data_IF_853421788727
#
_entry.id   IF_853421788727
#
_cell.length_a   1.000
_cell.length_b   1.000
_cell.length_c   1.000
_cell.angle_alpha   90.00
_cell.angle_beta   90.00
_cell.angle_gamma   90.00
#
_symmetry.space_group_name_H-M   'P 1'
#
loop_
_entity.id
_entity.type
_entity.pdbx_description
1 polymer ?
#
# COMPACT_ATOMS: atom_id res chain seq x y z
N UNK A 1 -40.45 4.62 -8.18
CA UNK A 1 -40.65 3.16 -7.63
C UNK A 1 -38.88 3.22 -7.02
N UNK A 2 -38.48 3.61 -6.28
CA UNK A 2 -37.37 3.54 -5.80
C UNK A 2 -36.84 2.04 -5.20
N UNK A 3 -35.87 1.34 -6.02
CA UNK A 3 -35.16 0.03 -5.54
C UNK A 3 -34.30 0.12 -3.94
N UNK A 4 -34.86 -0.02 -2.97
CA UNK A 4 -33.52 -0.39 -1.86
C UNK A 4 -33.05 -1.16 -2.22
N UNK A 5 -31.52 -0.82 -2.70
CA UNK A 5 -30.37 -1.85 -2.38
C UNK A 5 -30.11 -2.42 -1.20
N UNK A 6 -30.52 -3.45 -0.71
CA UNK A 6 -29.94 -3.90 0.06
C UNK A 6 -28.84 -4.53 0.57
N UNK A 7 -28.04 -3.73 1.03
CA UNK A 7 -26.91 -3.63 1.69
C UNK A 7 -27.00 -4.45 2.93
N UNK A 8 -25.83 -5.45 2.79
CA UNK A 8 -25.64 -6.52 3.76
C UNK A 8 -25.77 -6.04 4.90
N UNK A 9 -26.33 -6.93 5.54
CA UNK A 9 -27.04 -6.47 7.17
C UNK A 9 -25.61 -6.67 8.11
N UNK A 10 -25.31 -5.91 8.63
CA UNK A 10 -24.62 -5.64 9.35
C UNK A 10 -24.25 -7.34 10.39
N UNK A 11 -23.71 -7.74 10.97
CA UNK A 11 -23.93 -8.62 12.08
C UNK A 11 -24.24 -8.44 13.56
N UNK A 12 -24.90 -8.71 13.90
CA UNK A 12 -25.31 -8.05 15.45
C UNK A 12 -23.74 -8.34 16.72
N UNK A 13 -23.83 -6.87 17.22
CA UNK A 13 -22.34 -6.97 18.29
C UNK A 13 -21.78 -8.07 18.87
N UNK A 14 -22.87 -9.12 19.03
CA UNK A 14 -22.85 -10.45 19.73
C UNK A 14 -21.86 -11.38 18.89
N UNK A 15 -22.54 -11.05 17.96
CA UNK A 15 -21.39 -12.08 16.70
C UNK A 15 -20.05 -11.61 16.68
N UNK A 16 -20.04 -10.28 16.46
CA UNK A 16 -18.88 -9.47 16.36
C UNK A 16 -17.56 -9.71 17.47
N UNK A 17 -18.23 -9.51 19.26
CA UNK A 17 -17.81 -9.99 19.72
C UNK A 17 -17.02 -11.41 19.85
N UNK A 18 -17.66 -12.21 19.91
CA UNK A 18 -17.32 -13.56 19.38
C UNK A 18 -16.08 -13.84 18.33
N UNK A 19 -15.96 -12.93 17.67
CA UNK A 19 -14.52 -12.94 16.74
C UNK A 19 -13.42 -11.91 17.02
N UNK A 20 -13.49 -11.45 18.40
CA UNK A 20 -12.75 -10.20 18.72
C UNK A 20 -11.29 -11.18 18.85
N UNK A 21 -11.26 -12.03 19.55
CA UNK A 21 -10.05 -13.08 19.80
C UNK A 21 -9.61 -13.48 18.64
N UNK A 22 -10.15 -14.21 17.86
CA UNK A 22 -9.81 -14.80 16.42
C UNK A 22 -9.42 -13.76 15.54
N UNK A 23 -9.85 -12.72 15.94
CA UNK A 23 -8.85 -11.13 14.85
C UNK A 23 -7.53 -10.91 15.67
N UNK A 24 -7.48 -11.10 17.12
CA UNK A 24 -6.05 -10.84 17.47
C UNK A 24 -5.05 -12.10 17.26
N UNK A 25 -5.73 -13.37 17.04
CA UNK A 25 -5.10 -14.15 17.01
C UNK A 25 -4.31 -14.45 15.68
N UNK A 26 -5.25 -13.92 14.09
CA UNK A 26 -4.57 -14.02 13.04
C UNK A 26 -4.01 -12.65 13.08
N UNK A 27 -4.05 -11.77 13.21
CA UNK A 27 -3.17 -10.70 13.35
C UNK A 27 -1.82 -11.18 13.95
N UNK A 28 -1.72 -11.52 15.03
CA UNK A 28 -0.62 -12.20 15.48
C UNK A 28 0.18 -12.86 14.78
N UNK A 29 -0.11 -14.26 14.14
CA UNK A 29 -0.03 -15.77 13.08
C UNK A 29 0.80 -14.62 12.22
N UNK A 30 0.35 -13.55 11.48
CA UNK A 30 0.56 -12.65 10.11
C UNK A 30 1.37 -12.03 10.36
N UNK A 31 1.87 -11.35 11.88
CA UNK A 31 3.47 -10.67 12.32
C UNK A 31 4.45 -12.00 12.49
N UNK A 32 4.05 -13.25 12.92
CA UNK A 32 4.90 -13.79 13.31
C UNK A 32 4.83 -15.16 13.19
N UNK A 33 4.42 -15.65 11.75
CA UNK A 33 4.31 -17.03 11.09
C UNK A 33 5.23 -18.20 12.11
N UNK A 34 4.64 -18.82 12.08
CA UNK A 34 5.27 -20.31 12.75
C UNK A 34 5.22 -20.26 14.33
N UNK A 35 4.26 -19.13 14.80
CA UNK A 35 4.04 -18.70 16.07
C UNK A 35 3.62 -20.16 17.02
N UNK A 36 3.95 -20.44 17.89
CA UNK A 36 3.45 -21.70 18.81
C UNK A 36 2.19 -21.02 19.47
N UNK A 37 1.43 -22.26 19.97
CA UNK A 37 0.25 -21.82 20.68
C UNK A 37 0.45 -20.96 22.68
N UNK A 38 1.59 -21.30 22.47
CA UNK A 38 2.26 -21.34 24.12
C UNK A 38 2.65 -19.59 24.05
N UNK A 39 3.29 -19.43 22.92
CA UNK A 39 3.85 -18.30 22.73
C UNK A 39 2.59 -17.17 22.30
N UNK A 40 1.62 -17.44 21.74
CA UNK A 40 0.61 -17.05 20.98
C UNK A 40 -0.61 -16.96 22.53
N UNK A 41 -0.40 -16.91 23.61
CA UNK A 41 -0.97 -17.41 24.87
C UNK A 41 0.08 -16.33 26.22
N UNK A 42 0.82 -16.18 25.67
CA UNK A 42 1.61 -15.50 26.39
C UNK A 42 1.58 -13.66 25.76
N UNK A 43 1.66 -13.84 24.70
CA UNK A 43 1.92 -12.46 23.77
C UNK A 43 0.17 -12.03 23.77
N UNK A 44 -0.53 -12.47 23.88
CA UNK A 44 -2.07 -12.18 23.80
C UNK A 44 -2.66 -12.26 25.01
N UNK A 45 -1.95 -12.38 26.03
CA UNK A 45 -2.73 -12.26 27.70
C UNK A 45 -3.63 -13.41 27.93
N UNK A 46 -4.04 -14.51 26.94
CA UNK A 46 -4.97 -15.77 26.82
C UNK A 46 -4.71 -16.86 27.86
N UNK A 47 -5.77 -17.48 28.29
CA UNK A 47 -5.62 -18.60 28.62
C UNK A 47 -4.98 -19.59 27.76
N UNK A 48 -4.68 -21.55 28.07
CA UNK A 48 -4.65 -22.20 27.05
C UNK A 48 -5.65 -22.73 26.82
N UNK A 49 -6.68 -22.77 27.40
CA UNK A 49 -7.98 -23.02 26.70
C UNK A 49 -8.79 -21.70 25.60
N UNK A 50 -8.85 -20.97 25.97
CA UNK A 50 -9.00 -19.85 24.88
C UNK A 50 -8.06 -20.13 23.72
N UNK A 51 -6.77 -20.07 23.66
CA UNK A 51 -5.94 -20.02 22.10
C UNK A 51 -6.44 -21.48 21.95
N UNK A 52 -6.84 -22.53 22.66
CA UNK A 52 -7.26 -24.04 22.22
C UNK A 52 -8.44 -23.60 20.80
N UNK A 53 -9.35 -23.26 21.72
CA UNK A 53 -11.10 -22.95 21.28
C UNK A 53 -10.45 -21.94 20.34
N UNK A 54 -10.12 -20.94 20.33
CA UNK A 54 -9.72 -20.25 19.01
C UNK A 54 -9.13 -20.57 17.74
N UNK A 55 -7.75 -21.23 18.08
CA UNK A 55 -7.11 -22.03 17.21
C UNK A 55 -7.95 -23.30 16.30
N UNK A 56 -8.78 -23.79 16.89
CA UNK A 56 -9.49 -24.93 16.51
C UNK A 56 -10.71 -24.25 15.74
N UNK A 57 -11.65 -23.27 15.83
CA UNK A 57 -12.33 -22.65 15.03
C UNK A 57 -11.75 -22.30 14.29
N UNK A 58 -10.25 -21.07 14.29
CA UNK A 58 -10.13 -20.99 12.90
C UNK A 58 -9.08 -21.74 11.30
N UNK A 59 -8.98 -23.16 12.47
CA UNK A 59 -8.38 -24.15 11.21
C UNK A 59 -10.15 -24.63 10.85
N UNK A 60 -10.93 -24.86 11.57
CA UNK A 60 -12.40 -25.28 10.90
C UNK A 60 -12.68 -24.38 10.03
N UNK A 61 -12.54 -22.68 9.96
CA UNK A 61 -13.17 -22.22 9.29
C UNK A 61 -12.01 -21.72 7.95
N UNK A 62 -10.77 -22.94 8.39
CA UNK A 62 -9.77 -22.90 7.54
C UNK A 62 -8.34 -21.54 7.00
N UNK A 63 -9.01 -20.69 8.19
CA UNK A 63 -7.56 -19.66 7.75
C UNK A 63 -6.17 -20.02 8.67
N UNK A 64 -6.13 -20.97 9.73
CA UNK A 64 -4.85 -21.82 10.06
C UNK A 64 -4.78 -23.25 9.70
N UNK A 65 -3.47 -23.24 9.65
CA UNK A 65 -3.00 -24.78 9.90
C UNK A 65 -1.78 -24.59 11.08
N UNK A 66 -1.97 -25.79 11.41
CA UNK A 66 -0.42 -25.99 12.64
C UNK A 66 0.40 -27.68 11.78
N UNK A 67 1.30 -27.36 11.98
CA UNK A 67 2.24 -27.97 11.55
C UNK A 67 3.08 -28.45 12.98
N UNK A 68 4.31 -29.63 12.89
CA UNK A 68 5.45 -30.04 13.40
C UNK A 68 6.42 -28.81 13.60
N UNK A 69 6.36 -28.00 14.69
CA UNK A 69 7.56 -27.09 15.32
C UNK A 69 8.97 -28.05 14.75
N UNK A 70 9.93 -27.59 14.49
CA UNK A 70 11.11 -27.99 14.24
C UNK A 70 11.83 -28.07 16.31
N UNK A 71 12.10 -29.36 16.44
CA UNK A 71 12.60 -29.76 17.72
C UNK A 71 13.89 -28.78 18.07
N UNK A 72 13.87 -27.92 19.00
CA UNK A 72 14.77 -27.14 19.36
C UNK A 72 14.80 -27.76 21.22
N UNK A 73 15.23 -29.11 21.08
CA UNK A 73 16.21 -29.23 23.02
C UNK A 73 14.96 -30.65 23.50
N UNK A 74 15.44 -30.74 24.63
CA UNK A 74 14.62 -32.09 25.12
C UNK A 74 13.26 -31.63 25.81
N UNK A 75 12.44 -31.70 24.70
CA UNK A 75 10.69 -30.67 24.65
C UNK A 75 10.16 -32.00 24.10
N UNK A 76 8.44 -32.19 24.86
CA UNK A 76 7.03 -32.49 23.75
C UNK A 76 7.52 -31.39 22.74
N UNK A 77 7.05 -32.30 21.42
CA UNK A 77 6.71 -32.01 20.22
C UNK A 77 5.24 -30.77 20.20
N UNK A 78 6.43 -30.03 19.78
CA UNK A 78 5.19 -28.37 19.89
C UNK A 78 4.95 -28.13 18.69
N UNK A 79 3.67 -27.84 18.67
CA UNK A 79 3.24 -27.37 17.01
C UNK A 79 3.09 -25.96 16.51
N UNK A 80 3.42 -25.39 15.31
CA UNK A 80 3.36 -24.30 14.55
C UNK A 80 2.21 -23.85 14.61
N UNK A 81 1.60 -22.35 14.35
CA UNK A 81 0.59 -22.00 13.32
C UNK A 81 1.34 -21.05 12.18
N UNK A 82 0.29 -21.57 11.25
CA UNK A 82 0.77 -20.95 9.97
C UNK A 82 -0.63 -20.86 9.28
N UNK A 83 -0.38 -19.78 7.90
CA UNK A 83 -1.50 -19.48 7.05
C UNK A 83 -1.90 -21.00 6.77
N UNK A 84 -3.19 -21.28 6.42
CA UNK A 84 -3.64 -22.68 5.66
C UNK A 84 -3.63 -22.70 3.79
N UNK A 85 -2.45 -23.21 3.72
CA UNK A 85 -1.83 -22.80 1.90
C UNK A 85 -3.82 -22.83 1.53
N UNK A 86 -4.90 -23.35 1.33
CA UNK A 86 -5.86 -23.80 0.86
C UNK A 86 -6.76 -22.66 1.71
N UNK A 87 -6.58 -21.49 2.52
CA UNK A 87 -7.41 -20.65 3.06
C UNK A 87 -8.04 -19.81 2.41
N UNK A 88 -9.00 -18.77 3.11
CA UNK A 88 -9.45 -17.72 2.24
C UNK A 88 -8.58 -16.95 1.61
N UNK A 89 -8.92 -16.18 0.32
CA UNK A 89 -7.56 -15.11 -0.28
C UNK A 89 -8.43 -13.77 -0.10
N UNK A 90 -7.86 -12.41 -0.61
CA UNK A 90 -8.37 -11.54 -1.03
C UNK A 90 -7.52 -11.22 -2.47
N UNK A 91 -8.10 -10.35 -2.74
CA UNK A 91 -7.60 -9.85 -4.26
C UNK A 91 -7.48 -8.72 -4.30
N UNK A 92 -6.17 -8.54 -4.92
CA UNK A 92 -5.48 -6.77 -4.57
C UNK A 92 -5.32 -6.64 -6.26
N UNK A 93 -5.86 -5.05 -6.28
CA UNK A 93 -5.89 -4.38 -7.61
C UNK A 93 -5.14 -3.31 -7.25
N UNK A 94 -4.54 -2.62 -8.37
CA UNK A 94 -3.57 -1.46 -8.13
C UNK A 94 -4.11 -1.02 -9.79
N UNK A 95 -4.42 0.13 -9.33
CA UNK A 95 -5.09 1.14 -10.73
C UNK A 95 -3.89 2.35 -10.99
N UNK A 96 -2.73 2.03 -11.83
CA UNK A 96 -2.53 3.08 -11.87
C UNK A 96 -2.25 4.07 -13.24
N UNK A 97 -1.35 4.93 -13.82
CA UNK A 97 -1.53 5.89 -14.55
C UNK A 97 -1.69 5.41 -15.94
N UNK A 98 -1.07 4.37 -16.05
CA UNK A 98 -0.88 3.42 -17.71
C UNK A 98 -1.30 2.30 -17.53
N UNK A 99 -1.41 1.61 -16.95
CA UNK A 99 -1.59 0.06 -16.29
C UNK A 99 -2.43 -0.37 -15.04
N UNK A 100 -2.52 -1.10 -15.02
CA UNK A 100 -3.38 -1.99 -13.84
C UNK A 100 -2.76 -3.53 -13.32
N UNK A 101 -2.45 -3.68 -12.25
CA UNK A 101 -2.23 -4.87 -11.95
C UNK A 101 -3.41 -5.53 -10.78
N UNK A 102 -3.36 -7.40 -10.99
CA UNK A 102 -4.48 -7.64 -9.86
C UNK A 102 -3.71 -8.86 -9.51
N UNK A 103 -3.34 -9.27 -8.84
CA UNK A 103 -2.98 -10.41 -7.77
C UNK A 103 -4.11 -11.00 -6.63
N UNK A 104 -3.60 -12.39 -6.38
CA UNK A 104 -4.04 -13.12 -5.29
C UNK A 104 -3.06 -13.19 -4.09
N UNK A 105 -4.02 -12.85 -2.49
CA UNK A 105 -3.16 -13.14 -1.62
C UNK A 105 -3.50 -13.51 -0.47
N UNK A 106 -3.07 -14.71 0.33
CA UNK A 106 -3.09 -15.55 1.57
C UNK A 106 -2.85 -14.64 2.79
N UNK A 107 -3.11 -15.24 3.66
CA UNK A 107 -3.63 -14.45 5.36
C UNK A 107 -1.62 -14.22 5.27
N UNK A 108 -0.87 -14.68 4.76
CA UNK A 108 0.68 -14.68 5.31
C UNK A 108 1.41 -13.41 4.24
N UNK A 109 0.08 -12.52 3.49
CA UNK A 109 0.19 -11.57 2.91
C UNK A 109 0.76 -11.48 1.62
N UNK A 110 1.59 -12.54 0.82
CA UNK A 110 2.38 -12.41 -0.31
C UNK A 110 1.25 -12.36 -1.53
N UNK A 111 1.66 -11.79 -2.10
CA UNK A 111 1.36 -11.66 -3.60
C UNK A 111 1.80 -12.54 -4.67
N UNK A 112 0.58 -13.46 -5.42
CA UNK A 112 1.17 -14.53 -5.95
C UNK A 112 0.03 -14.39 -7.34
N UNK A 113 0.58 -14.60 -8.33
CA UNK A 113 -0.44 -14.70 -9.57
C UNK A 113 -0.25 -13.44 -10.75
N UNK A 114 0.53 -12.54 -10.40
CA UNK A 114 0.17 -11.17 -10.52
C UNK A 114 -0.09 -11.67 -12.27
N UNK A 115 -1.62 -10.45 -12.54
CA UNK A 115 -1.72 -10.24 -14.34
C UNK A 115 -1.40 -8.61 -14.23
N UNK A 116 -1.03 -7.94 -15.49
CA UNK A 116 -1.29 -6.91 -15.61
C UNK A 116 -1.64 -6.43 -16.92
N UNK A 117 -2.03 -5.33 -17.30
CA UNK A 117 -2.32 -4.97 -18.69
C UNK A 117 -2.63 -3.49 -18.95
N UNK A 118 -1.99 -2.52 -19.54
CA UNK A 118 -1.75 -1.46 -20.27
C UNK A 118 -3.58 -0.72 -20.11
N UNK A 119 -3.59 0.48 -20.08
CA UNK A 119 -4.99 0.77 -20.38
C UNK A 119 -4.41 2.62 -20.79
N UNK A 120 -5.39 2.84 -21.70
CA UNK A 120 -5.84 4.56 -22.31
C UNK A 120 -6.87 5.43 -21.38
N UNK A 121 -7.11 4.90 -19.81
CA UNK A 121 -7.54 5.50 -19.01
C UNK A 121 -8.96 5.70 -19.73
N UNK A 122 -9.94 5.04 -19.90
CA UNK A 122 -11.44 4.79 -20.41
C UNK A 122 -11.80 3.68 -19.25
N UNK A 123 -12.85 4.62 -18.35
CA UNK A 123 -13.45 4.17 -17.24
C UNK A 123 -13.94 3.03 -17.54
N UNK A 124 -14.07 2.60 -18.54
CA UNK A 124 -15.08 1.40 -19.32
C UNK A 124 -14.45 0.58 -19.77
N UNK A 125 -13.02 0.78 -20.39
CA UNK A 125 -12.28 0.00 -20.19
C UNK A 125 -11.34 -1.19 -19.27
N UNK A 126 -10.97 0.30 -18.52
CA UNK A 126 -10.63 -0.45 -17.67
C UNK A 126 -11.36 -1.42 -16.51
N UNK A 127 -12.31 -1.35 -16.25
CA UNK A 127 -13.65 -2.12 -15.25
C UNK A 127 -13.55 -3.45 -15.94
N UNK A 128 -13.71 -3.45 -17.31
CA UNK A 128 -14.03 -4.42 -18.28
C UNK A 128 -12.59 -5.68 -18.32
N UNK A 129 -10.98 -4.45 -18.29
CA UNK A 129 -10.43 -4.89 -18.03
C UNK A 129 -10.15 -5.51 -16.70
N UNK A 130 -10.30 -5.27 -15.66
CA UNK A 130 -10.28 -5.78 -13.94
C UNK A 130 -11.15 -6.79 -13.58
N UNK A 131 -12.64 -6.61 -14.40
CA UNK A 131 -13.29 -7.69 -14.26
C UNK A 131 -13.11 -9.20 -14.53
N UNK A 132 -11.87 -9.24 -16.04
CA UNK A 132 -12.08 -10.46 -16.54
C UNK A 132 -10.63 -10.79 -16.02
N UNK A 133 -9.99 -9.97 -15.71
CA UNK A 133 -8.30 -10.47 -14.48
C UNK A 133 -8.87 -10.61 -13.14
N UNK A 134 -9.83 -10.00 -12.30
CA UNK A 134 -10.50 -10.59 -11.10
C UNK A 134 -10.80 -12.15 -11.05
N UNK A 135 -11.79 -12.20 -12.05
CA UNK A 135 -12.58 -13.14 -12.60
C UNK A 135 -11.94 -14.62 -12.72
N UNK A 136 -10.61 -14.30 -13.54
CA UNK A 136 -9.75 -15.31 -13.88
C UNK A 136 -8.83 -15.64 -12.63
N UNK A 137 -8.51 -14.86 -11.74
CA UNK A 137 -7.41 -14.92 -10.56
C UNK A 137 -7.93 -15.31 -9.12
N UNK A 138 -9.10 -15.04 -9.29
CA UNK A 138 -10.13 -15.74 -8.22
C UNK A 138 -11.05 -16.84 -8.65
N UNK A 139 -10.94 -17.34 -9.28
CA UNK A 139 -11.24 -19.25 -9.90
C UNK A 139 -11.27 -19.67 -9.25
N UNK A 140 -11.84 -20.73 -8.56
CA UNK A 140 -11.58 -21.44 -7.87
C UNK A 140 -10.43 -21.78 -6.51
N UNK A 141 -10.85 -20.28 -5.77
CA UNK A 141 -11.00 -19.64 -4.39
C UNK A 141 -11.56 -19.26 -3.90
N UNK A 142 -11.48 -19.33 -2.56
CA UNK A 142 -12.78 -18.30 -1.38
C UNK A 142 -11.97 -17.10 -1.04
N UNK A 143 -12.23 -16.55 -2.57
CA UNK A 143 -12.29 -15.06 -2.42
C UNK A 143 -13.08 -14.07 -1.52
N UNK A 144 -12.66 -13.60 -0.31
CA UNK A 144 -13.10 -13.09 1.04
C UNK A 144 -13.53 -11.49 0.98
N UNK A 145 -12.62 -10.92 -0.27
CA UNK A 145 -12.59 -9.01 -0.21
C UNK A 145 -11.37 -9.34 -1.01
N UNK A 146 -11.95 -7.52 -1.91
CA UNK A 146 -10.85 -7.56 -2.78
C UNK A 146 -10.39 -5.95 -2.03
N UNK A 147 -9.23 -5.62 -1.98
CA UNK A 147 -8.28 -4.37 -1.59
C UNK A 147 -8.05 -4.08 -2.89
N UNK A 148 -8.15 -2.63 -3.08
CA UNK A 148 -8.25 -1.66 -4.46
C UNK A 148 -7.09 -0.74 -3.71
N UNK A 149 -6.09 -0.46 -4.53
CA UNK A 149 -5.24 0.71 -4.59
C UNK A 149 -5.83 2.06 -6.41
N UNK A 150 -5.32 3.32 -5.76
CA UNK A 150 -5.79 3.98 -6.66
C UNK A 150 -5.08 5.52 -6.68
N UNK A 151 -5.03 6.13 -7.82
CA UNK A 151 -4.33 7.84 -7.13
C UNK A 151 -5.43 8.57 -6.94
N UNK A 152 -5.91 8.57 -6.00
CA UNK A 152 -7.62 8.74 -5.58
C UNK A 152 -7.44 8.73 -3.78
N UNK A 153 -8.33 9.35 -3.07
CA UNK A 153 -8.36 9.15 -1.87
C UNK A 153 -9.16 7.98 -1.56
N UNK A 154 -8.84 7.01 0.15
CA UNK A 154 -9.86 6.10 -0.21
C UNK A 154 -11.40 6.35 0.19
N UNK A 155 -12.39 5.17 -0.39
CA UNK A 155 -13.39 4.80 0.07
C UNK A 155 -14.43 4.17 -0.09
N UNK A 156 -15.31 3.77 0.73
CA UNK A 156 -16.11 2.36 0.78
C UNK A 156 -17.03 2.07 0.26
N UNK A 157 -17.40 3.17 -0.33
CA UNK A 157 -18.65 3.13 -1.96
C UNK A 157 -18.39 2.35 -3.01
N UNK A 158 -16.26 2.36 -3.50
CA UNK A 158 -16.43 1.96 -4.52
C UNK A 158 -16.44 2.71 -5.65
N UNK A 159 -16.58 4.10 -5.44
CA UNK A 159 -16.32 5.21 -6.36
C UNK A 159 -15.04 5.80 -5.80
N UNK A 160 -14.23 6.04 -6.98
CA UNK A 160 -13.07 6.45 -7.38
C UNK A 160 -13.15 8.17 -8.31
N UNK A 161 -12.64 9.10 -7.58
CA UNK A 161 -12.33 10.19 -8.00
C UNK A 161 -10.91 10.28 -8.15
N UNK A 162 -9.71 10.32 -9.57
CA UNK A 162 -8.70 10.50 -9.39
C UNK A 162 -8.34 11.51 -10.70
N UNK A 163 -8.15 12.74 -10.45
CA UNK A 163 -7.77 13.82 -11.03
C UNK A 163 -6.46 13.28 -12.14
N UNK A 164 -5.80 12.24 -12.25
CA UNK A 164 -4.40 12.27 -12.71
C UNK A 164 -4.68 11.36 -13.68
N UNK A 165 -6.42 10.37 -13.62
CA UNK A 165 -6.57 9.39 -14.64
C UNK A 165 -7.73 10.53 -15.50
N UNK A 166 -8.18 11.59 -14.97
CA UNK A 166 -9.37 12.05 -15.62
C UNK A 166 -10.24 11.69 -15.18
N UNK A 167 -10.44 11.11 -14.06
CA UNK A 167 -12.23 10.35 -13.69
C UNK A 167 -12.43 10.90 -12.79
N UNK A 168 -13.95 11.02 -12.55
CA UNK A 168 -15.29 11.72 -11.82
C UNK A 168 -16.30 10.62 -11.29
N UNK A 169 -16.18 10.08 -10.38
CA UNK A 169 -17.31 9.07 -9.89
C UNK A 169 -17.29 7.99 -10.76
N UNK A 170 -15.93 7.06 -11.25
CA UNK A 170 -16.34 6.06 -11.63
C UNK A 170 -16.25 5.11 -10.56
N UNK A 171 -17.36 4.55 -11.07
CA UNK A 171 -17.91 2.88 -10.17
C UNK A 171 -17.15 2.00 -10.81
N UNK A 172 -16.20 1.23 -9.47
CA UNK A 172 -15.14 0.51 -9.42
C UNK A 172 -15.36 -0.76 -8.56
N UNK A 173 -16.88 -0.68 -7.52
CA UNK A 173 -17.71 -1.75 -7.25
C UNK A 173 -18.62 -2.50 -7.63
N UNK A 174 -18.38 -2.44 -8.91
CA UNK A 174 -18.56 -3.96 -10.29
C UNK A 174 -17.48 -4.79 -10.56
N UNK A 175 -16.31 -4.32 -9.93
CA UNK A 175 -15.35 -5.39 -9.61
C UNK A 175 -15.56 -7.00 -8.78
N UNK A 176 -16.27 -6.36 -7.89
CA UNK A 176 -16.55 -7.33 -7.26
C UNK A 176 -17.58 -8.79 -7.55
N UNK A 177 -18.39 -8.22 -8.33
CA UNK A 177 -19.88 -9.10 -9.01
C UNK A 177 -19.18 -9.54 -9.58
N UNK A 178 -18.04 -9.51 -10.24
CA UNK A 178 -16.89 -10.63 -11.22
C UNK A 178 -16.48 -11.88 -10.48
N UNK A 179 -16.60 -12.08 -9.11
CA UNK A 179 -16.05 -12.64 -8.73
C UNK A 179 -17.07 -13.80 -8.23
N UNK A 180 -18.60 -13.52 -8.31
CA UNK A 180 -19.78 -14.15 -8.26
C UNK A 180 -20.93 -13.68 -7.65
N UNK A 181 -21.56 -14.53 -7.58
CA UNK A 181 -23.23 -13.68 -7.47
C UNK A 181 -23.97 -13.42 -6.14
N UNK A 182 -22.74 -13.57 -5.28
CA UNK A 182 -23.01 -13.11 -3.68
C UNK A 182 -21.47 -11.83 -4.09
N UNK A 183 -21.56 -10.57 -3.73
CA UNK A 183 -20.42 -9.63 -3.81
C UNK A 183 -19.42 -9.56 -2.83
N UNK A 184 -18.12 -9.42 -2.99
CA UNK A 184 -17.90 -9.17 -1.66
C UNK A 184 -17.41 -8.06 -1.28
N UNK A 185 -16.80 -7.42 -0.12
CA UNK A 185 -16.63 -6.62 0.06
C UNK A 185 -15.39 -6.08 -0.38
N UNK A 186 -15.18 -4.17 -1.41
CA UNK A 186 -14.66 -3.67 -1.32
C UNK A 186 -14.05 -2.67 -0.67
N UNK A 187 -12.65 -2.22 -0.59
CA UNK A 187 -12.24 -1.58 0.00
C UNK A 187 -11.31 -0.90 -0.97
N UNK A 188 -11.39 0.29 -1.08
CA UNK A 188 -10.32 1.69 -1.86
C UNK A 188 -9.14 2.30 -0.94
N UNK A 189 -8.10 2.52 -1.25
CA UNK A 189 -7.20 3.17 -0.53
C UNK A 189 -6.14 3.78 -1.69
N UNK A 190 -5.76 4.96 -1.18
CA UNK A 190 -4.92 5.64 -2.09
C UNK A 190 -3.46 4.92 -1.85
N UNK A 191 -3.30 4.87 -3.40
CA UNK A 191 -2.12 4.18 -3.91
C UNK A 191 -0.39 4.23 -3.35
N UNK A 192 -0.40 5.99 -2.81
CA UNK A 192 0.70 5.75 -2.01
C UNK A 192 0.85 5.60 -0.53
N UNK A 193 -0.55 5.86 -0.08
CA UNK A 193 -0.85 5.50 1.29
C UNK A 193 -0.67 3.63 1.77
N UNK A 194 -1.28 3.23 0.50
CA UNK A 194 -0.99 1.83 0.44
C UNK A 194 0.02 1.23 0.00
N UNK A 195 1.06 1.90 -1.00
CA UNK A 195 3.04 1.36 -0.58
C UNK A 195 3.16 1.64 0.62
N UNK A 196 3.58 2.57 1.78
CA UNK A 196 3.59 3.09 2.77
C UNK A 196 3.06 2.06 3.92
N UNK A 197 2.12 1.50 3.54
CA UNK A 197 1.55 0.62 4.80
C UNK A 197 2.29 -0.85 4.37
N UNK A 198 2.59 -1.26 3.18
CA UNK A 198 3.06 -2.22 2.80
C UNK A 198 4.50 -2.66 3.21
N UNK A 199 5.17 -1.42 3.40
CA UNK A 199 6.73 -0.99 3.55
C UNK A 199 6.81 -0.49 5.00
N UNK A 200 5.91 -0.34 6.05
CA UNK A 200 5.75 -0.47 7.18
C UNK A 200 5.14 -2.14 7.80
N UNK A 201 4.77 -2.70 6.98
CA UNK A 201 4.50 -4.11 7.79
C UNK A 201 5.65 -5.19 7.28
N UNK A 202 6.35 -4.91 5.99
CA UNK A 202 6.81 -6.16 5.38
C UNK A 202 8.63 -5.44 4.39
N UNK A 203 8.50 -4.15 4.34
CA UNK A 203 9.36 -3.41 3.57
C UNK A 203 10.68 -2.87 5.08
N UNK A 204 11.04 -1.50 4.21
CA UNK A 204 11.87 -1.21 4.50
C UNK A 204 11.52 0.01 5.95
N UNK A 205 10.47 0.25 6.19
CA UNK A 205 10.06 0.85 7.65
C UNK A 205 9.50 -0.07 8.40
N UNK A 206 9.97 -1.46 8.40
CA UNK A 206 8.91 -2.21 9.35
C UNK A 206 9.86 -2.01 10.44
N UNK A 207 8.93 -2.02 11.87
CA UNK A 207 9.37 -1.86 13.63
C UNK A 207 9.87 -0.71 13.35
N UNK A 208 9.49 0.59 12.36
CA UNK A 208 9.60 2.06 12.87
C UNK A 208 8.27 2.40 13.71
N UNK A 209 8.44 3.42 14.64
CA UNK A 209 7.65 4.07 15.17
C UNK A 209 6.87 5.12 14.35
N UNK A 210 7.83 5.85 13.70
CA UNK A 210 7.04 7.12 12.91
C UNK A 210 8.16 6.81 11.60
N UNK A 211 7.02 6.61 10.63
CA UNK A 211 7.67 6.07 9.24
C UNK A 211 7.14 7.53 7.97
N UNK A 212 7.84 7.85 7.26
CA UNK A 212 7.40 8.80 5.96
C UNK A 212 7.20 8.21 4.99
N UNK A 213 6.88 7.59 4.28
CA UNK A 213 7.01 7.21 2.95
C UNK A 213 6.50 7.95 2.17
N UNK A 214 7.33 8.37 0.30
CA UNK A 214 7.33 9.12 -0.65
C UNK A 214 7.65 8.50 -1.80
N UNK A 215 6.59 8.54 -2.51
CA UNK A 215 6.69 8.01 -3.99
C UNK A 215 6.63 8.62 -5.23
N UNK A 216 7.73 8.85 -6.27
CA UNK A 216 7.49 9.48 -7.29
C UNK A 216 6.62 9.02 -8.54
N UNK A 217 5.78 9.20 -9.02
CA UNK A 217 5.13 8.43 -10.08
C UNK A 217 5.08 9.54 -11.26
N UNK A 218 3.51 9.92 -11.24
CA UNK A 218 3.11 10.97 -12.38
C UNK A 218 2.84 12.25 -11.24
N UNK A 219 3.55 12.08 -10.32
CA UNK A 219 3.48 13.25 -9.33
C UNK A 219 4.46 12.86 -8.31
N UNK A 220 3.81 13.45 -6.93
CA UNK A 220 4.43 13.34 -5.80
C UNK A 220 3.48 12.81 -4.76
N UNK A 221 3.00 11.10 -4.51
CA UNK A 221 2.73 10.98 -3.23
C UNK A 221 2.83 10.37 -1.86
N UNK A 222 2.46 10.38 -0.82
CA UNK A 222 3.32 9.74 0.20
C UNK A 222 2.46 9.56 1.41
N UNK A 223 3.04 8.79 2.40
CA UNK A 223 1.72 9.14 3.91
C UNK A 223 2.68 9.00 5.14
N UNK A 224 2.10 9.63 5.72
CA UNK A 224 2.82 9.22 7.39
C UNK A 224 2.17 8.32 7.86
N UNK A 225 3.23 7.04 8.48
CA UNK A 225 2.95 6.23 9.50
C UNK A 225 3.49 6.00 11.05
N UNK A 226 2.07 5.79 11.70
CA UNK A 226 2.33 6.24 13.26
C UNK A 226 2.47 4.49 13.71
N UNK A 227 3.35 3.87 14.31
CA UNK A 227 3.51 2.11 14.40
C UNK A 227 2.79 1.41 13.48
N UNK A 228 3.43 1.61 12.16
CA UNK A 228 2.72 0.86 11.17
C UNK A 228 1.36 1.13 10.52
N UNK A 229 0.84 2.52 11.12
CA UNK A 229 -0.76 2.78 10.55
C UNK A 229 -0.54 3.96 9.95
N UNK A 230 -1.23 3.89 8.89
CA UNK A 230 -0.92 5.53 8.20
C UNK A 230 -1.61 6.65 8.90
N UNK A 231 -1.36 7.75 8.70
CA UNK A 231 -2.24 8.36 9.40
C UNK A 231 -2.83 9.71 8.33
N UNK A 232 -4.03 9.31 8.68
CA UNK A 232 -4.83 9.79 7.64
C UNK A 232 -5.61 11.20 7.82
N UNK A 233 -5.23 11.69 8.43
CA UNK A 233 -5.57 12.89 9.02
C UNK A 233 -7.43 12.99 9.65
N UNK A 234 -8.19 14.25 9.48
CA UNK A 234 -9.54 14.49 9.78
C UNK A 234 -10.21 13.94 9.36
N UNK A 235 -9.85 14.01 7.64
CA UNK A 235 -11.19 13.98 6.30
C UNK A 235 -10.18 12.98 5.60
N UNK A 236 -9.24 12.27 5.88
CA UNK A 236 -8.72 11.30 4.86
C UNK A 236 -8.15 11.91 3.72
N UNK A 237 -7.46 12.88 4.11
CA UNK A 237 -6.33 13.66 3.31
C UNK A 237 -5.54 14.15 3.82
N UNK A 238 -4.64 13.27 4.91
CA UNK A 238 -3.37 13.72 5.42
C UNK A 238 -2.80 12.51 4.11
N UNK A 239 -0.86 14.00 3.90
CA UNK A 239 -0.44 12.93 3.21
C UNK A 239 -0.20 13.81 1.91
N UNK A 240 -0.62 14.92 1.62
CA UNK A 240 -0.75 15.83 0.58
C UNK A 240 0.57 16.16 -0.36
N UNK A 241 1.93 15.60 0.25
CA UNK A 241 3.20 15.84 0.45
C UNK A 241 3.57 16.76 -0.95
N UNK A 242 2.65 15.60 -2.20
CA UNK A 242 3.00 16.76 -3.90
C UNK A 242 2.79 18.17 -3.77
N UNK A 243 2.00 18.74 -2.76
CA UNK A 243 1.17 19.65 -2.77
C UNK A 243 2.11 20.69 -1.84
N UNK A 244 3.11 20.38 -0.76
CA UNK A 244 3.61 21.30 0.12
C UNK A 244 4.66 22.61 -1.16
N UNK A 245 4.32 23.76 -0.34
CA UNK A 245 5.70 24.91 -1.22
C UNK A 245 6.70 25.00 -1.15
N UNK A 246 7.36 23.70 -1.62
CA UNK A 246 8.51 23.33 -2.06
C UNK A 246 9.44 23.77 -3.01
N UNK A 247 8.24 23.75 -4.12
CA UNK A 247 9.13 23.54 -5.49
C UNK A 247 8.85 25.53 -5.46
N UNK A 248 8.92 25.70 -7.03
CA UNK A 248 9.13 27.82 -7.85
C UNK A 248 7.53 28.00 -7.50
N UNK A 249 7.48 29.39 -6.87
CA UNK A 249 6.41 29.76 -6.58
C UNK A 249 5.48 30.34 -7.82
N UNK A 250 6.42 30.51 -8.95
CA UNK A 250 5.99 31.30 -9.86
C UNK A 250 5.04 29.91 -11.03
N UNK A 251 4.94 28.60 -10.42
CA UNK A 251 4.83 27.72 -10.88
C UNK A 251 3.19 27.41 -10.20
N UNK A 252 2.30 27.02 -11.61
CA UNK A 252 1.36 26.87 -11.00
C UNK A 252 0.66 25.17 -11.00
N UNK A 253 0.08 24.80 -10.18
CA UNK A 253 0.41 23.23 -9.63
C UNK A 253 -1.44 22.56 -10.68
N UNK A 254 -1.44 21.86 -11.35
CA UNK A 254 -3.02 21.28 -11.59
C UNK A 254 -4.20 21.15 -9.94
N UNK A 255 -3.53 21.59 -9.33
CA UNK A 255 -4.60 21.02 -7.95
C UNK A 255 -5.00 22.91 -7.81
N UNK A 256 -4.70 23.88 -8.62
CA UNK A 256 -5.08 25.23 -8.62
C UNK A 256 -3.89 25.89 -7.67
N UNK A 257 -2.98 25.48 -6.83
CA UNK A 257 -2.14 26.47 -6.11
C UNK A 257 -0.63 26.77 -6.79
N UNK A 258 0.00 27.11 -6.29
CA UNK A 258 1.76 27.49 -6.88
C UNK A 258 2.68 27.04 -6.11
N UNK A 259 3.42 27.19 -6.70
CA UNK A 259 4.75 26.20 -6.02
C UNK A 259 4.66 25.18 -5.17
N UNK A 260 3.95 23.84 -5.49
CA UNK A 260 3.80 22.58 -5.61
C UNK A 260 5.24 22.06 -5.62
N UNK A 261 5.30 20.71 -4.52
CA UNK A 261 6.79 19.99 -4.67
C UNK A 261 6.79 18.91 -6.02
N UNK A 262 5.66 18.38 -6.34
CA UNK A 262 5.44 17.11 -7.24
C UNK A 262 6.10 17.63 -8.35
N UNK A 263 5.68 19.00 -9.23
CA UNK A 263 5.93 19.26 -10.71
C UNK A 263 7.69 19.62 -10.25
N UNK A 264 8.20 19.49 -9.37
CA UNK A 264 9.30 19.54 -9.20
C UNK A 264 10.48 18.32 -9.59
N UNK A 265 9.86 16.97 -9.24
CA UNK A 265 10.49 15.88 -9.22
C UNK A 265 10.41 14.47 -10.35
N UNK A 266 8.93 15.17 -11.06
CA UNK A 266 8.40 14.09 -11.95
C UNK A 266 8.74 14.00 -13.28
N UNK A 267 8.31 13.47 -13.93
CA UNK A 267 8.85 12.94 -15.26
C UNK A 267 9.03 14.60 -16.28
N UNK A 268 7.52 14.78 -15.99
CA UNK A 268 7.46 16.45 -16.42
C UNK A 268 8.62 17.75 -15.73
N UNK A 269 8.97 17.59 -14.83
CA UNK A 269 10.29 18.26 -14.03
C UNK A 269 11.24 18.12 -15.39
N UNK A 270 11.59 16.84 -15.02
CA UNK A 270 12.68 16.36 -15.83
C UNK A 270 12.95 16.95 -17.58
N UNK A 271 11.85 16.79 -18.20
CA UNK A 271 11.35 17.22 -19.74
C UNK A 271 11.74 18.51 -19.44
N UNK A 272 11.04 19.13 -18.56
CA UNK A 272 11.27 20.82 -18.54
C UNK A 272 12.76 20.90 -18.34
N UNK A 273 13.66 20.67 -17.75
CA UNK A 273 14.78 20.74 -17.15
C UNK A 273 15.42 20.45 -18.32
N UNK A 274 15.26 19.43 -19.07
CA UNK A 274 15.61 19.09 -20.68
C UNK A 274 15.74 19.70 -21.79
N UNK A 275 14.61 20.90 -21.50
CA UNK A 275 14.01 21.48 -22.56
C UNK A 275 13.32 21.05 -23.43
N UNK A 276 12.33 19.69 -23.43
CA UNK A 276 11.81 19.03 -24.02
C UNK A 276 10.12 19.39 -23.88
N UNK A 277 9.67 18.61 -24.53
CA UNK A 277 8.50 19.01 -24.79
C UNK A 277 7.83 17.87 -23.39
N UNK A 278 6.60 18.51 -23.31
CA UNK A 278 5.75 17.53 -22.26
C UNK A 278 5.63 16.05 -22.68
N UNK A 279 5.89 14.99 -21.93
CA UNK A 279 5.64 13.84 -22.24
C UNK A 279 4.47 13.24 -21.83
N UNK A 280 3.66 12.30 -22.88
CA UNK A 280 2.42 11.86 -22.96
C UNK A 280 2.30 10.93 -21.33
N UNK A 281 3.35 10.21 -21.68
CA UNK A 281 3.86 9.28 -20.66
C UNK A 281 5.01 9.40 -19.89
N UNK A 282 4.71 10.80 -18.70
CA UNK A 282 6.11 10.83 -17.96
C UNK A 282 6.47 10.57 -16.53
N UNK A 283 5.76 9.09 -16.64
CA UNK A 283 6.79 7.83 -15.99
C UNK A 283 8.01 7.15 -16.83
N UNK A 284 7.07 6.71 -17.98
CA UNK A 284 8.38 6.09 -18.77
C UNK A 284 9.50 7.01 -19.34
N UNK A 285 8.85 8.34 -19.30
CA UNK A 285 10.04 9.10 -19.86
C UNK A 285 11.19 9.19 -18.76
N UNK A 286 11.04 9.92 -17.30
CA UNK A 286 11.57 9.53 -16.64
C UNK A 286 12.50 8.17 -16.26
N UNK A 287 11.95 7.56 -16.77
CA UNK A 287 12.49 6.42 -16.30
C UNK A 287 13.66 5.80 -17.40
N UNK A 288 13.50 6.68 -18.41
CA UNK A 288 14.34 6.15 -19.88
C UNK A 288 15.29 7.47 -19.36
N UNK A 289 15.08 8.64 -18.99
CA UNK A 289 16.20 9.61 -18.59
C UNK A 289 17.02 9.35 -17.48
N UNK A 290 16.59 8.56 -16.12
CA UNK A 290 17.16 8.11 -14.90
C UNK A 290 18.01 7.12 -15.36
N UNK A 291 18.00 6.32 -16.78
CA UNK A 291 18.41 4.88 -17.27
C UNK A 291 19.88 5.67 -17.86
N UNK A 292 19.39 6.40 -18.52
CA UNK A 292 20.67 7.70 -19.22
C UNK A 292 21.63 8.06 -18.42
N UNK A 293 20.87 8.50 -17.27
CA UNK A 293 22.23 8.96 -16.54
C UNK A 293 22.79 7.86 -15.35
N UNK A 294 21.78 7.09 -15.01
CA UNK A 294 23.11 5.61 -14.56
C UNK A 294 23.68 5.05 -15.45
N UNK A 295 23.66 5.54 -16.47
CA UNK A 295 24.65 4.86 -17.56
C UNK A 295 25.92 5.85 -18.66
N UNK A 296 25.55 7.03 -17.21
CA UNK A 296 26.83 8.22 -17.22
C UNK A 296 26.44 9.02 -18.69
N UNK A 297 25.29 9.26 -19.02
CA UNK A 297 24.82 9.77 -20.01
C UNK A 297 25.11 11.36 -19.32
N UNK A 298 26.30 12.21 -19.65
CA UNK A 298 25.66 13.73 -19.31
C UNK A 298 25.18 14.28 -19.35
N UNK A 299 25.05 14.53 -20.99
CA UNK A 299 23.91 15.33 -21.59
C UNK A 299 22.06 15.19 -20.38
N UNK A 300 22.25 14.56 -19.57
CA UNK A 300 20.94 13.89 -18.71
C UNK A 300 21.20 14.45 -17.14
N UNK A 301 22.70 14.36 -16.70
CA UNK A 301 23.44 14.32 -15.94
C UNK A 301 22.38 15.96 -14.42
N UNK A 302 22.89 16.55 -15.33
CA UNK A 302 22.73 18.54 -14.56
C UNK A 302 21.04 18.31 -14.49
N UNK A 303 20.26 17.83 -14.77
CA UNK A 303 18.48 17.74 -15.11
C UNK A 303 18.38 17.05 -14.26
N UNK A 304 18.70 15.67 -13.83
CA UNK A 304 18.79 14.55 -12.85
C UNK A 304 18.94 15.04 -11.40
N UNK A 305 20.12 15.54 -11.36
CA UNK A 305 20.91 16.31 -9.97
C UNK A 305 19.75 17.67 -9.69
N UNK A 306 19.40 18.23 -10.34
CA UNK A 306 18.39 19.25 -10.12
C UNK A 306 16.88 18.94 -9.26
N UNK A 307 16.61 17.70 -10.02
CA UNK A 307 15.54 16.96 -9.68
C UNK A 307 16.05 16.51 -8.73
N UNK A 308 16.94 15.60 -8.15
CA UNK A 308 17.43 14.99 -7.41
C UNK A 308 17.42 15.81 -5.42
N UNK A 309 18.49 17.29 -5.70
CA UNK A 309 18.06 17.92 -5.07
C UNK A 309 17.17 18.34 -4.83
N UNK A 310 15.83 18.63 -5.44
CA UNK A 310 14.68 19.44 -5.32
C UNK A 310 14.08 18.26 -4.22
N UNK A 311 14.18 16.56 -4.76
CA UNK A 311 13.53 15.64 -3.80
C UNK A 311 14.19 15.75 -2.53
N UNK A 312 15.05 15.69 -1.84
CA UNK A 312 16.22 16.28 -1.34
C UNK A 312 15.78 16.90 -0.22
N UNK A 313 15.66 18.13 -0.91
CA UNK A 313 15.49 19.55 -0.31
C UNK A 313 13.76 19.08 0.87
N UNK A 314 13.01 18.56 0.19
CA UNK A 314 11.82 18.36 0.65
C UNK A 314 11.88 17.30 1.71
N UNK A 315 12.67 16.32 1.54
CA UNK A 315 13.02 14.89 2.18
C UNK A 315 13.36 15.96 3.86
N UNK A 316 14.35 16.57 3.63
CA UNK A 316 14.62 17.34 4.56
C UNK A 316 13.61 18.02 5.32
N UNK A 317 12.57 18.88 4.84
CA UNK A 317 11.42 19.58 5.32
C UNK A 317 10.64 19.01 6.06
N UNK A 318 10.28 17.81 5.27
CA UNK A 318 9.27 16.50 5.93
C UNK A 318 10.15 16.04 7.41
N UNK A 319 11.58 15.89 7.13
CA UNK A 319 11.79 15.28 8.58
C UNK A 319 11.94 16.33 9.64
N UNK A 320 11.77 17.60 9.29
CA UNK A 320 11.80 18.79 10.32
C UNK A 320 10.16 18.80 10.83
N UNK A 321 9.67 18.00 9.87
CA UNK A 321 7.70 18.31 10.21
C UNK A 321 7.36 17.12 11.34
N UNK A 322 8.05 16.19 11.22
CA UNK A 322 7.56 14.75 11.45
C UNK A 322 8.39 13.67 12.27
N UNK A 323 9.58 14.01 12.77
CA UNK A 323 10.91 13.45 13.41
C UNK A 323 10.32 12.50 12.95
N UNK A 324 10.90 11.38 11.85
CA UNK A 324 10.47 10.41 11.43
C UNK A 324 11.87 9.41 12.02
N UNK A 325 11.74 7.87 12.08
CA UNK A 325 12.86 6.84 12.21
C UNK A 325 13.53 6.51 11.08
N UNK A 326 12.87 6.86 10.49
CA UNK A 326 13.33 6.43 8.71
C UNK A 326 11.92 7.27 7.89
N UNK A 327 12.84 7.85 6.46
CA UNK A 327 12.04 7.74 5.35
C UNK A 327 12.61 6.82 4.27
N UNK A 328 11.18 6.61 3.27
CA UNK A 328 11.17 5.55 2.24
C UNK A 328 10.85 6.16 1.09
N UNK A 329 11.74 5.68 0.13
CA UNK A 329 11.18 6.14 -0.99
C UNK A 329 11.00 5.11 -2.03
N UNK A 330 9.78 5.11 -3.09
CA UNK A 330 9.31 4.70 -3.73
C UNK A 330 9.37 5.10 -5.51
N UNK A 331 8.85 4.11 -5.88
CA UNK A 331 8.90 4.82 -7.65
C UNK A 331 9.86 5.36 -7.83
N UNK A 332 9.95 6.49 -8.86
CA UNK A 332 11.20 7.45 -9.46
C UNK A 332 11.92 7.86 -8.58
N UNK A 333 11.54 7.92 -6.96
CA UNK A 333 12.57 8.86 -6.47
C UNK A 333 13.32 8.18 -6.02
N UNK A 334 13.24 6.56 -5.73
CA UNK A 334 14.69 5.70 -5.82
C UNK A 334 15.79 5.88 -7.04
N UNK A 335 15.55 6.37 -8.24
CA UNK A 335 16.48 6.70 -9.53
C UNK A 335 16.82 8.05 -9.14
N UNK A 336 16.12 9.20 -8.45
CA UNK A 336 16.56 10.16 -7.88
C UNK A 336 17.50 10.40 -6.74
N UNK A 337 17.13 9.28 -5.68
CA UNK A 337 18.10 9.26 -4.46
C UNK A 337 19.47 8.67 -5.32
N UNK A 338 19.67 7.91 -5.59
CA UNK A 338 20.72 7.54 -6.28
C UNK A 338 21.97 8.66 -7.76
N UNK A 339 21.24 9.51 -7.59
CA UNK A 339 21.64 9.93 -8.67
C UNK A 339 22.53 11.43 -7.74
N UNK A 340 23.38 11.69 -8.64
CA UNK A 340 24.79 13.33 -7.91
C UNK A 340 23.59 14.05 -7.41
N UNK A 341 24.06 14.66 -5.98
CA UNK A 341 23.87 15.77 -5.42
C UNK A 341 22.39 15.45 -4.57
N UNK A 342 21.95 14.14 -4.35
CA UNK A 342 21.17 14.24 -3.35
C UNK A 342 21.36 14.32 -1.83
N UNK A 343 22.55 13.21 -1.65
CA UNK A 343 22.98 13.43 -0.14
C UNK A 343 23.24 14.40 -0.10
N UNK A 344 24.30 15.02 -0.42
CA UNK A 344 24.38 16.82 -0.32
C UNK A 344 23.82 17.84 0.16
N UNK A 345 22.33 17.99 -0.83
CA UNK A 345 21.37 18.82 -0.91
C UNK A 345 20.48 17.78 0.12
N UNK A 346 20.30 17.19 0.84
CA UNK A 346 19.75 16.38 2.25
C UNK A 346 20.23 17.01 3.21
N UNK A 347 21.84 16.51 3.32
CA UNK A 347 22.52 17.13 4.40
C UNK A 347 22.51 18.67 4.84
N UNK A 348 22.48 19.15 3.92
CA UNK A 348 22.22 20.71 3.40
C UNK A 348 21.28 21.00 4.20
N UNK A 349 20.44 20.71 3.69
CA UNK A 349 18.92 20.75 4.47
C UNK A 349 18.68 20.76 5.69
N UNK A 350 19.51 19.63 6.33
CA UNK A 350 18.87 19.54 7.48
C UNK A 350 19.54 20.87 8.53
N UNK A 351 18.68 20.62 9.80
CA UNK A 351 19.07 21.65 10.93
C UNK A 351 20.54 21.11 11.05
N UNK A 352 21.21 22.03 11.67
CA UNK A 352 22.87 21.63 12.20
C UNK A 352 22.97 20.28 13.61
N UNK A 353 21.96 20.62 13.95
CA UNK A 353 22.11 19.31 15.12
C UNK A 353 21.70 17.95 14.31
N UNK A 354 20.73 17.96 13.31
CA UNK A 354 20.64 16.40 12.87
C UNK A 354 21.47 16.26 11.77
N UNK A 355 22.52 16.89 11.43
CA UNK A 355 23.42 16.70 10.38
C UNK A 355 24.63 15.40 10.27
N UNK A 356 24.96 15.36 12.06
CA UNK A 356 25.63 14.45 12.59
C UNK A 356 24.65 13.23 12.94
N UNK A 357 23.55 12.98 12.92
CA UNK A 357 22.69 12.37 12.90
C UNK A 357 21.76 11.93 12.10
N UNK A 358 21.61 12.17 11.15
CA UNK A 358 20.75 12.12 9.47
C UNK A 358 19.47 10.94 9.94
N UNK A 359 18.69 11.29 9.74
CA UNK A 359 17.64 10.54 9.84
C UNK A 359 17.85 9.37 8.36
N UNK A 360 17.64 8.17 8.39
CA UNK A 360 17.71 7.67 6.97
C UNK A 360 17.12 7.54 6.09
N UNK A 361 17.43 7.95 4.93
CA UNK A 361 16.92 7.20 3.90
C UNK A 361 17.03 6.19 3.24
N UNK A 362 15.93 5.59 2.87
CA UNK A 362 15.66 3.81 2.08
C UNK A 362 15.62 3.41 0.91
N UNK A 363 15.52 3.12 0.29
CA UNK A 363 14.60 2.59 -0.61
C UNK A 363 13.79 1.92 -0.30
N UNK A 364 12.43 1.69 -1.09
CA UNK A 364 11.29 0.86 -0.92
C UNK A 364 11.81 -0.52 -1.23
N UNK A 365 11.54 -1.78 -0.49
CA UNK A 365 11.64 -2.89 -0.90
C UNK A 365 10.16 -3.60 -1.92
N UNK A 366 9.05 -2.91 -1.63
CA UNK A 366 8.53 -3.61 -2.73
C UNK A 366 8.31 -3.09 -3.93
N UNK A 367 9.35 -2.23 -4.36
CA UNK A 367 9.84 -1.56 -5.43
C UNK A 367 8.06 -0.85 -6.46
N UNK A 368 7.69 -1.61 -7.23
CA UNK A 368 6.73 -0.97 -8.12
C UNK A 368 5.36 -1.58 -7.71
N UNK A 369 5.29 -2.98 -7.01
CA UNK A 369 4.17 -3.89 -6.51
C UNK A 369 4.01 -3.24 -4.56
N UNK A 370 4.36 -2.01 -4.52
CA UNK A 370 4.22 -1.25 -3.42
C UNK A 370 2.75 -1.17 -2.69
N UNK A 371 2.03 -0.47 -3.60
CA UNK A 371 0.75 -0.39 -3.67
C UNK A 371 0.08 -1.71 -4.07
N UNK A 372 -0.12 -2.60 -4.18
CA UNK A 372 -0.42 -3.68 -4.57
C UNK A 372 -0.41 -4.54 -3.42
N UNK A 373 0.75 -4.83 -2.65
CA UNK A 373 0.81 -5.24 -1.20
C UNK A 373 0.00 -4.75 -0.64
N UNK A 374 -0.18 -3.45 -0.30
CA UNK A 374 -0.49 -2.68 0.52
C UNK A 374 -2.53 -2.47 -0.07
N UNK A 375 -2.95 -2.52 -1.11
CA UNK A 375 -3.87 -3.39 -1.51
C UNK A 375 -4.25 -5.06 -0.86
N UNK A 376 -3.76 -5.56 -0.81
CA UNK A 376 -3.64 -6.48 -0.09
C UNK A 376 -3.59 -6.74 1.15
N UNK A 377 -2.88 -6.32 1.89
CA UNK A 377 -3.08 -5.40 3.31
C UNK A 377 -4.19 -5.23 3.55
N UNK A 378 -4.81 -4.08 2.91
CA UNK A 378 -6.11 -3.30 3.47
C UNK A 378 -7.29 -4.23 3.26
N UNK A 379 -7.25 -5.32 2.63
CA UNK A 379 -8.49 -6.46 2.13
C UNK A 379 -8.23 -7.18 3.24
N UNK A 380 -6.82 -8.07 3.50
CA UNK A 380 -6.63 -9.02 4.61
C UNK A 380 -7.45 -8.18 6.26
N UNK A 381 -6.91 -6.95 6.28
CA UNK A 381 -7.13 -6.26 7.55
C UNK A 381 -8.94 -6.06 7.59
N UNK A 382 -9.63 -5.67 6.21
CA UNK A 382 -11.02 -5.79 6.53
C UNK A 382 -11.48 -6.88 6.91
N UNK A 383 -11.28 -8.13 6.24
CA UNK A 383 -11.38 -9.91 6.04
C UNK A 383 -10.87 -10.84 7.60
N UNK A 384 -9.75 -9.91 7.97
CA UNK A 384 -10.24 -10.90 9.68
C UNK A 384 -10.35 -9.35 10.55
N UNK A 385 -11.17 -8.52 10.11
CA UNK A 385 -11.28 -7.59 11.72
C UNK A 385 -12.50 -8.82 12.08
N UNK A 386 -13.51 -8.24 13.11
CA UNK A 386 -14.28 -9.39 13.70
C UNK A 386 -15.20 -8.92 13.04
N UNK A 387 -15.65 -8.36 12.72
CA UNK A 387 -16.96 -7.66 11.48
C UNK A 387 -16.43 -8.49 10.62
N UNK A 388 -15.50 -8.38 9.82
CA UNK A 388 -15.19 -9.36 8.41
C UNK A 388 -15.25 -10.94 8.73
N UNK A 389 -15.00 -11.27 9.88
CA UNK A 389 -14.76 -12.37 9.99
C UNK A 389 -16.05 -12.89 10.60
N UNK A 390 -17.09 -12.06 11.46
CA UNK A 390 -18.10 -12.15 11.65
C UNK A 390 -19.87 -12.48 10.21
N UNK A 391 -18.76 -11.65 8.99
CA UNK A 391 -19.91 -11.37 8.06
C UNK A 391 -19.16 -13.14 6.87
N UNK A 392 -18.04 -13.43 7.05
CA UNK A 392 -17.59 -14.58 6.38
C UNK A 392 -18.06 -15.97 6.74
N UNK A 393 -18.44 -15.66 8.28
CA UNK A 393 -18.48 -16.93 9.26
C UNK A 393 -20.08 -16.87 9.70
N UNK A 394 -21.38 -17.12 8.45
CA UNK A 394 -22.30 -16.72 9.54
C UNK A 394 -23.07 -17.60 10.74
N UNK A 395 -22.48 -18.66 10.94
CA UNK A 395 -22.49 -19.34 12.04
C UNK A 395 -23.36 -20.72 11.57
#
# INVERSE_FOLDING_TARGET
MSASTETGREPGRARVDRWRTSAEVLDEVRRTPGITRVELARRLGLSSASVTETVTRLRETGWLCEHRAPVQGRGRPTTSLDAAPGGPRVVAVDVRHEDWRVGLAGLDGEVTGVVAARHDRDPAGVTAGLCRAVAEIGAGHRVVAVGLAAPAPGSDDGLVHATELAWDAVDLGSVTRCLGPEPVPLRVGNDATLAGVAEARTGAAAGARTAVFLTVEVGLGGTLLLDGRPHLGAHGAAGEYGHLPFGDPARRCACGASGCWGPEVDGRALARLLGDTVPADPRSYAEAVLGRCAAGDGAVVAAVSAAAAGLARGVAGVVHVHDPDVVVLGGLARGLRAAPGFDEAYLRGLMAFRRDRPVPVLDAVHGDDGALHGAAALALDHATSPEGLAAINPG
#
